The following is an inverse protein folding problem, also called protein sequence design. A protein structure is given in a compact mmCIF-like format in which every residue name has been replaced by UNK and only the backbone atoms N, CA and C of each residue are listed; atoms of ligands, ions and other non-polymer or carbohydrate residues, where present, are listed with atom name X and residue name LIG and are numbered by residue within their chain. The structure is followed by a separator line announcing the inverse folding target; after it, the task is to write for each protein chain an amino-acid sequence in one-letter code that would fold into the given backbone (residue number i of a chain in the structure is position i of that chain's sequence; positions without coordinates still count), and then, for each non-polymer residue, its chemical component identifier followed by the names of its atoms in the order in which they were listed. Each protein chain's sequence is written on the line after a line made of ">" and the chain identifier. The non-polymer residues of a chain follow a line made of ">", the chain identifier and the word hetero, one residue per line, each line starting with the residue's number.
data_IF_672444446278
#
_entry.id   IF_672444446278
#
_cell.length_a   1.000
_cell.length_b   1.000
_cell.length_c   1.000
_cell.angle_alpha   90.00
_cell.angle_beta   90.00
_cell.angle_gamma   90.00
#
_symmetry.space_group_name_H-M   'P 1'
#
loop_
_entity.id
_entity.type
_entity.pdbx_description
1 polymer ?
#
# COMPACT_ATOMS: atom_id res chain seq x y z
N UNK A 1 22.48 31.18 -21.93
CA UNK A 1 21.94 29.73 -21.64
C UNK A 1 20.81 29.95 -20.91
N UNK A 2 19.57 29.76 -22.00
CA UNK A 2 18.34 29.99 -20.81
C UNK A 2 18.61 28.16 -20.42
N UNK A 3 17.60 27.92 -19.63
CA UNK A 3 17.02 26.77 -18.84
C UNK A 3 15.97 26.00 -19.25
N UNK A 4 15.85 24.85 -19.92
CA UNK A 4 14.98 24.06 -20.50
C UNK A 4 13.77 24.13 -19.63
N UNK A 5 12.53 24.45 -20.36
CA UNK A 5 11.66 24.68 -19.11
C UNK A 5 10.96 23.28 -18.97
N UNK A 6 11.13 22.75 -17.09
CA UNK A 6 10.59 21.54 -16.39
C UNK A 6 9.50 21.33 -17.58
N UNK A 7 9.62 20.20 -17.56
CA UNK A 7 8.64 19.08 -17.81
C UNK A 7 7.72 18.94 -17.33
N UNK A 8 6.43 19.60 -17.38
CA UNK A 8 5.37 19.06 -15.87
C UNK A 8 5.13 17.38 -16.07
N UNK A 9 5.65 16.96 -14.92
CA UNK A 9 5.20 15.61 -14.53
C UNK A 9 3.48 15.41 -15.01
N UNK A 10 3.54 14.07 -15.64
CA UNK A 10 2.02 13.89 -16.40
C UNK A 10 1.53 14.08 -15.28
N UNK A 11 0.30 14.69 -15.62
CA UNK A 11 -1.07 14.55 -14.31
C UNK A 11 -1.81 13.30 -14.42
N UNK A 12 -2.07 12.95 -12.89
CA UNK A 12 -2.11 11.53 -12.56
C UNK A 12 -3.07 10.68 -13.42
N UNK A 13 -2.23 10.17 -14.40
CA UNK A 13 -3.13 9.25 -15.73
C UNK A 13 -4.81 8.47 -14.86
N UNK A 14 -5.46 9.43 -15.24
CA UNK A 14 -7.12 9.59 -14.80
C UNK A 14 -7.03 8.15 -13.85
N UNK A 15 -6.77 7.73 -12.76
CA UNK A 15 -6.82 6.55 -11.74
C UNK A 15 -8.74 6.67 -11.10
N UNK A 16 -9.59 6.01 -11.77
CA UNK A 16 -10.50 5.92 -11.86
C UNK A 16 -10.28 5.30 -10.25
N UNK A 17 -11.24 6.61 -9.15
CA UNK A 17 -11.43 5.79 -7.89
C UNK A 17 -12.87 6.11 -7.50
N UNK A 18 -13.28 5.31 -6.78
CA UNK A 18 -12.94 4.14 -5.89
C UNK A 18 -12.77 3.04 -7.02
N UNK A 19 -11.28 2.26 -6.65
CA UNK A 19 -11.76 0.86 -7.38
C UNK A 19 -11.15 0.05 -6.47
N UNK A 20 -11.32 -1.03 -7.12
CA UNK A 20 -10.92 -2.59 -6.43
C UNK A 20 -10.16 -3.75 -7.34
N UNK A 21 -9.02 -4.01 -6.69
CA UNK A 21 -7.75 -4.74 -7.83
C UNK A 21 -7.89 -5.94 -7.34
N UNK A 22 -8.28 -6.67 -8.08
CA UNK A 22 -8.29 -8.27 -8.10
C UNK A 22 -6.98 -8.50 -8.33
N UNK A 23 -6.28 -9.11 -7.28
CA UNK A 23 -4.55 -9.09 -6.92
C UNK A 23 -4.23 -10.51 -6.35
N UNK A 24 -3.01 -10.83 -6.77
CA UNK A 24 -2.35 -11.97 -6.59
C UNK A 24 -0.45 -11.26 -5.78
N UNK A 25 -0.69 -12.13 -4.52
CA UNK A 25 0.08 -11.78 -3.75
C UNK A 25 1.10 -12.82 -3.90
N UNK A 26 2.50 -12.76 -4.03
CA UNK A 26 3.58 -13.95 -4.23
C UNK A 26 4.81 -13.19 -3.04
N UNK A 27 4.83 -14.28 -2.54
CA UNK A 27 6.32 -14.24 -1.44
C UNK A 27 7.16 -15.16 -1.99
N UNK A 28 8.51 -14.73 -2.65
CA UNK A 28 9.55 -15.58 -3.08
C UNK A 28 10.84 -15.27 -1.66
N UNK A 29 10.80 -16.67 -1.15
CA UNK A 29 12.07 -17.03 -0.67
C UNK A 29 13.07 -17.20 -1.66
N UNK A 30 14.04 -16.74 -1.25
CA UNK A 30 15.00 -17.90 -1.88
C UNK A 30 16.62 -18.44 -0.60
N UNK A 31 16.39 -17.73 0.30
CA UNK A 31 17.31 -18.17 1.03
C UNK A 31 16.55 -18.48 2.75
N UNK A 32 16.97 -19.70 3.88
CA UNK A 32 17.74 -20.72 3.40
C UNK A 32 17.48 -21.49 2.09
N UNK A 33 16.21 -21.65 2.33
CA UNK A 33 15.12 -22.56 1.33
C UNK A 33 14.56 -22.18 0.68
N UNK A 34 14.48 -22.68 -0.65
CA UNK A 34 13.51 -21.67 -2.27
C UNK A 34 12.11 -21.94 -1.26
N UNK A 35 11.24 -21.12 -1.18
CA UNK A 35 9.79 -20.89 -0.71
C UNK A 35 8.86 -20.20 -1.65
N UNK A 36 8.02 -20.47 -1.89
CA UNK A 36 7.11 -19.51 -3.08
C UNK A 36 5.95 -19.38 -2.52
N UNK A 37 5.33 -18.63 -1.80
CA UNK A 37 3.83 -18.78 -1.07
C UNK A 37 2.95 -17.67 -2.02
N UNK A 38 1.82 -17.92 -2.99
CA UNK A 38 1.14 -17.24 -3.56
C UNK A 38 -0.18 -17.62 -3.14
N UNK A 39 -0.53 -16.38 -2.95
CA UNK A 39 -2.67 -16.29 -2.39
C UNK A 39 -3.12 -15.12 -3.25
N UNK A 40 -4.43 -15.34 -3.83
CA UNK A 40 -5.17 -14.52 -4.51
C UNK A 40 -5.70 -13.84 -3.05
N UNK A 41 -6.08 -12.58 -3.52
CA UNK A 41 -6.85 -11.11 -2.78
C UNK A 41 -7.27 -10.07 -2.92
N UNK A 42 -8.03 -9.27 -2.46
CA UNK A 42 -8.56 -7.42 -3.24
C UNK A 42 -7.82 -6.85 -2.70
N UNK A 43 -7.26 -5.59 -3.17
CA UNK A 43 -7.28 -4.29 -2.57
C UNK A 43 -8.21 -3.48 -3.07
N UNK A 44 -8.51 -2.41 -2.30
CA UNK A 44 -9.46 -1.12 -2.68
C UNK A 44 -8.23 -0.03 -2.83
N UNK A 45 -8.34 0.85 -3.90
CA UNK A 45 -7.38 2.17 -3.92
C UNK A 45 -9.10 3.12 -3.93
N UNK A 46 -8.51 3.91 -3.26
CA UNK A 46 -9.47 5.07 -2.75
C UNK A 46 -8.79 6.37 -1.78
N UNK A 47 -9.71 7.57 -1.77
CA UNK A 47 -9.18 8.87 -1.18
C UNK A 47 -9.15 8.97 -0.04
N UNK A 48 -8.42 9.10 0.64
CA UNK A 48 -9.01 8.76 2.27
C UNK A 48 -9.68 9.72 2.75
N UNK A 49 -9.63 11.27 1.75
CA UNK A 49 -10.61 12.49 2.16
C UNK A 49 -12.34 12.04 1.43
N UNK A 50 -12.19 11.05 0.48
CA UNK A 50 -13.32 10.64 0.16
C UNK A 50 -13.45 9.20 -0.06
N UNK A 51 -14.01 8.76 1.36
CA UNK A 51 -14.00 7.16 1.39
C UNK A 51 -15.13 6.64 0.72
N UNK A 52 -15.43 5.72 0.14
CA UNK A 52 -16.59 4.96 -0.32
C UNK A 52 -17.69 5.02 0.54
N UNK A 53 -19.07 5.42 0.02
CA UNK A 53 -20.02 5.03 0.85
C UNK A 53 -21.07 4.06 0.17
N UNK A 54 -21.04 3.06 0.88
CA UNK A 54 -21.34 1.64 0.62
C UNK A 54 -23.06 1.79 1.17
N UNK A 55 -23.82 1.07 0.59
CA UNK A 55 -25.62 0.71 0.88
C UNK A 55 -25.53 -0.19 2.13
N UNK A 56 -26.47 -0.09 2.94
CA UNK A 56 -26.46 -0.55 4.68
C UNK A 56 -26.35 -1.67 4.52
N UNK A 57 -26.74 -3.09 3.67
CA UNK A 57 -26.45 -4.52 3.06
C UNK A 57 -24.98 -4.89 2.80
N UNK A 58 -24.24 -3.77 2.24
CA UNK A 58 -22.79 -4.35 1.96
C UNK A 58 -21.61 -3.38 2.72
N UNK A 59 -22.14 -2.43 3.06
CA UNK A 59 -21.28 -1.76 4.78
C UNK A 59 -20.39 -2.99 5.47
N UNK A 60 -21.13 -4.46 5.80
CA UNK A 60 -20.36 -5.54 6.48
C UNK A 60 -18.88 -6.10 5.30
N UNK A 61 -19.35 -5.32 4.06
CA UNK A 61 -17.78 -6.34 3.02
C UNK A 61 -16.69 -5.01 2.76
N UNK A 62 -17.26 -3.89 3.23
CA UNK A 62 -15.66 -3.06 3.42
C UNK A 62 -15.99 -1.81 3.93
N UNK A 63 -15.21 -1.80 5.30
CA UNK A 63 -15.09 -0.45 5.66
C UNK A 63 -13.63 -0.22 5.98
N UNK A 64 -13.41 1.21 5.93
CA UNK A 64 -11.78 1.69 6.35
C UNK A 64 -11.82 2.40 7.74
N UNK A 65 -11.14 2.22 8.90
CA UNK A 65 -10.89 2.95 10.33
C UNK A 65 -9.96 3.32 10.55
N UNK A 66 -9.86 4.66 10.72
CA UNK A 66 -8.99 4.96 11.34
C UNK A 66 -8.15 4.27 12.25
N UNK A 67 -8.58 2.89 13.26
CA UNK A 67 -8.20 2.45 14.33
C UNK A 67 -7.08 1.71 13.64
N UNK A 68 -7.59 1.19 12.09
CA UNK A 68 -6.42 0.44 11.60
C UNK A 68 -4.69 0.58 11.23
N UNK A 69 -4.60 2.29 10.99
CA UNK A 69 -3.25 2.35 10.43
C UNK A 69 -2.80 3.82 11.29
N UNK A 70 -1.52 3.57 10.97
CA UNK A 70 -0.42 4.48 12.09
C UNK A 70 -0.30 3.90 13.27
N UNK A 71 -1.64 3.93 14.27
CA UNK A 71 -1.35 3.54 15.70
C UNK A 71 -2.66 3.58 16.43
N UNK A 72 -3.47 3.81 15.82
CA UNK A 72 -5.01 3.46 15.95
C UNK A 72 -5.40 4.79 16.55
N UNK A 73 -4.86 5.36 17.14
CA UNK A 73 -5.19 6.88 18.42
C UNK A 73 -5.50 8.00 17.73
N UNK A 74 -5.41 7.93 15.97
CA UNK A 74 -6.04 9.47 15.23
C UNK A 74 -6.98 9.11 15.19
N UNK A 75 -8.29 10.51 14.95
CA UNK A 75 -9.70 10.31 14.32
C UNK A 75 -9.87 10.22 13.28
N UNK A 76 -9.06 10.35 12.22
CA UNK A 76 -9.51 9.63 11.04
C UNK A 76 -7.73 9.45 10.47
N UNK A 77 -7.85 8.31 9.41
CA UNK A 77 -6.59 8.13 8.72
C UNK A 77 -5.87 9.52 8.15
N UNK A 78 -5.95 10.14 7.63
CA UNK A 78 -5.39 11.44 7.33
C UNK A 78 -5.30 12.26 8.40
N UNK A 79 -4.90 12.35 9.12
CA UNK A 79 -4.71 12.85 11.01
C UNK A 79 -3.72 11.60 11.15
N UNK A 80 -3.86 10.80 10.91
CA UNK A 80 -2.44 9.89 11.56
C UNK A 80 -1.76 9.82 10.77
N UNK A 81 -1.93 10.09 9.32
CA UNK A 81 -1.17 10.25 8.21
C UNK A 81 -0.07 11.57 8.38
N UNK A 82 -0.99 12.59 8.35
CA UNK A 82 -0.31 14.56 8.74
C UNK A 82 0.76 14.18 9.72
N UNK A 83 0.04 13.26 10.91
CA UNK A 83 0.81 13.06 12.24
C UNK A 83 2.08 12.36 12.05
N UNK A 84 2.38 11.51 11.01
CA UNK A 84 3.62 10.59 10.59
C UNK A 84 4.48 11.79 9.92
N UNK A 85 3.94 12.32 8.34
CA UNK A 85 4.56 13.31 7.76
C UNK A 85 5.36 13.95 8.58
N UNK A 86 4.59 14.83 9.22
CA UNK A 86 5.16 15.83 9.85
C UNK A 86 6.28 15.46 10.85
N UNK A 87 6.13 14.11 11.82
CA UNK A 87 7.59 13.59 12.11
C UNK A 87 8.42 13.48 11.51
N UNK A 88 8.62 13.57 10.46
CA UNK A 88 9.45 12.89 8.83
C UNK A 88 9.99 14.02 8.32
N UNK A 89 9.67 15.29 9.03
CA UNK A 89 9.78 16.61 8.77
C UNK A 89 8.73 17.17 7.07
N UNK A 90 8.07 15.86 6.48
CA UNK A 90 7.62 16.59 5.33
C UNK A 90 6.28 17.64 5.77
N UNK A 91 6.28 18.78 4.47
CA UNK A 91 5.03 19.19 5.14
C UNK A 91 4.67 20.05 3.96
N UNK A 92 5.18 19.69 2.28
CA UNK A 92 4.66 20.54 1.31
C UNK A 92 3.03 18.99 1.02
N UNK A 93 3.07 18.33 1.44
CA UNK A 93 2.33 17.21 1.34
C UNK A 93 0.74 17.73 1.91
N UNK A 94 0.53 18.53 1.14
CA UNK A 94 -0.92 19.10 1.22
C UNK A 94 -2.39 19.18 0.76
N UNK A 95 -2.54 18.30 -0.40
CA UNK A 95 -2.93 17.52 -1.62
C UNK A 95 -3.76 16.63 -1.35
N UNK A 96 -3.92 15.67 -2.61
CA UNK A 96 -4.83 14.68 -2.23
C UNK A 96 -3.95 13.57 -2.32
N UNK A 97 -4.37 12.72 -1.08
CA UNK A 97 -4.31 11.21 -0.98
C UNK A 97 -4.47 10.35 -1.21
N UNK A 98 -3.76 9.10 -1.85
CA UNK A 98 -4.56 7.99 -2.26
C UNK A 98 -4.14 6.86 -1.61
N UNK A 99 -5.17 5.99 -1.20
CA UNK A 99 -4.67 4.78 -0.05
C UNK A 99 -5.11 3.40 -1.13
N UNK A 100 -3.78 2.30 -0.97
CA UNK A 100 -3.73 1.27 -1.33
C UNK A 100 -4.02 0.37 -0.13
N UNK A 101 -5.28 -0.26 0.24
CA UNK A 101 -5.59 -0.95 1.41
C UNK A 101 -6.12 -2.19 1.58
N UNK A 102 -6.24 -3.26 1.93
CA UNK A 102 -7.52 -3.78 2.69
C UNK A 102 -8.66 -3.46 3.71
N UNK A 103 -10.17 -3.32 2.68
CA UNK A 103 -11.06 -3.30 3.66
C UNK A 103 -11.68 -4.17 4.69
N UNK A 104 -12.10 -3.65 5.78
CA UNK A 104 -12.31 -4.50 6.90
C UNK A 104 -13.66 -5.13 6.49
N UNK A 105 -13.63 -6.89 6.11
CA UNK A 105 -14.88 -7.48 5.74
C UNK A 105 -15.48 -8.58 7.37
N UNK A 106 -16.71 -8.29 7.38
CA UNK A 106 -17.17 -8.15 8.75
C UNK A 106 -16.55 -8.71 10.40
N UNK A 107 -16.02 -7.00 10.02
CA UNK A 107 -15.31 -6.54 11.14
C UNK A 107 -13.92 -7.09 11.27
N UNK A 108 -13.53 -7.99 9.96
CA UNK A 108 -12.13 -8.80 10.77
C UNK A 108 -11.06 -8.07 9.23
N UNK A 109 -10.00 -7.59 9.60
CA UNK A 109 -9.21 -7.19 8.50
C UNK A 109 -7.43 -7.53 8.63
N UNK A 110 -6.93 -8.30 7.87
CA UNK A 110 -5.77 -9.07 7.45
C UNK A 110 -4.86 -7.73 6.58
N UNK A 111 -4.14 -6.68 6.72
CA UNK A 111 -3.63 -5.66 5.94
C UNK A 111 -2.32 -5.89 6.13
N UNK A 112 -1.54 -6.59 5.26
CA UNK A 112 -0.29 -6.64 5.64
C UNK A 112 0.63 -5.57 5.19
N UNK A 113 -0.20 -5.22 4.18
CA UNK A 113 0.76 -3.35 3.51
C UNK A 113 -0.70 -2.14 2.99
N UNK A 114 -0.55 -1.29 3.55
CA UNK A 114 -1.00 0.15 3.33
C UNK A 114 -0.51 0.66 2.43
N UNK A 115 -0.76 1.01 1.21
CA UNK A 115 0.59 2.13 0.76
C UNK A 115 -0.42 4.05 0.23
N UNK A 116 0.50 4.87 0.81
CA UNK A 116 0.01 5.78 0.41
C UNK A 116 0.77 6.63 -0.50
N UNK A 117 -0.35 6.94 -1.82
CA UNK A 117 0.70 8.28 -2.72
C UNK A 117 0.06 9.79 -1.97
N UNK A 118 1.04 10.29 -1.82
CA UNK A 118 0.94 11.67 -0.65
C UNK A 118 1.28 12.98 -2.02
N UNK A 119 0.18 13.59 -2.64
CA UNK A 119 0.61 14.82 -3.22
C UNK A 119 0.58 15.69 -2.65
N UNK A 120 0.95 17.39 -3.42
CA UNK A 120 0.75 18.42 -3.06
C UNK A 120 -0.50 18.77 -3.85
N UNK A 121 -0.78 20.50 -3.20
CA UNK A 121 -2.09 21.01 -3.97
C UNK A 121 -2.37 21.21 -5.55
N UNK A 122 -0.88 20.84 -6.58
CA UNK A 122 -0.69 21.39 -7.72
C UNK A 122 -0.91 19.61 -8.46
N UNK A 123 -0.89 18.35 -7.57
CA UNK A 123 -0.90 17.04 -8.27
C UNK A 123 0.16 16.17 -8.10
N UNK A 124 1.10 17.19 -7.75
CA UNK A 124 2.50 16.80 -7.72
C UNK A 124 2.90 15.66 -6.75
N UNK A 125 3.07 14.32 -7.09
CA UNK A 125 3.64 13.33 -5.96
C UNK A 125 4.86 13.74 -4.92
N UNK A 126 4.49 13.99 -3.86
CA UNK A 126 5.50 14.87 -2.89
C UNK A 126 6.38 13.29 -2.30
N UNK A 127 5.52 12.45 -1.48
CA UNK A 127 6.22 11.37 -1.32
C UNK A 127 4.89 9.95 -1.54
N UNK A 128 5.65 8.76 -1.19
CA UNK A 128 5.02 7.33 -0.62
C UNK A 128 4.89 6.94 0.74
N UNK A 129 4.55 6.94 1.31
CA UNK A 129 4.01 6.22 2.51
C UNK A 129 3.95 4.58 2.81
N UNK A 130 4.66 3.69 2.80
CA UNK A 130 4.10 2.26 3.08
C UNK A 130 4.13 1.99 4.40
N UNK A 131 3.05 1.56 4.61
CA UNK A 131 2.38 1.04 5.68
C UNK A 131 2.79 -0.70 6.06
N UNK A 132 3.26 -1.33 6.70
CA UNK A 132 3.61 -2.53 7.09
C UNK A 132 2.93 -2.99 8.03
N UNK A 133 1.93 -3.55 8.74
CA UNK A 133 1.65 -4.39 9.88
C UNK A 133 2.18 -5.86 9.82
N UNK A 134 3.17 -6.51 10.85
CA UNK A 134 3.18 -7.92 10.96
C UNK A 134 2.20 -8.90 11.60
N UNK A 135 2.34 -10.09 11.63
CA UNK A 135 1.18 -10.79 12.23
C UNK A 135 1.69 -10.72 13.82
N UNK A 136 2.33 -10.09 14.41
CA UNK A 136 2.69 -10.07 16.11
C UNK A 136 1.78 -8.70 16.24
N UNK A 137 0.87 -8.13 15.35
CA UNK A 137 0.37 -6.74 15.65
C UNK A 137 1.25 -5.58 15.72
N UNK A 138 2.28 -5.43 16.06
CA UNK A 138 3.60 -4.82 15.55
C UNK A 138 3.36 -3.64 14.06
N UNK A 139 3.19 -2.32 14.25
CA UNK A 139 2.96 -2.07 12.47
C UNK A 139 4.30 -0.61 12.89
N UNK A 140 4.36 -0.46 11.06
CA UNK A 140 5.75 0.37 10.93
C UNK A 140 5.21 1.38 9.60
N UNK A 141 5.90 2.81 9.55
CA UNK A 141 5.31 3.18 8.83
C UNK A 141 7.28 3.54 7.72
N UNK A 142 7.42 3.39 6.39
CA UNK A 142 8.24 4.11 6.04
C UNK A 142 7.95 4.84 4.80
N UNK A 143 8.94 6.17 4.81
CA UNK A 143 8.63 7.26 4.22
C UNK A 143 9.76 6.86 3.04
N UNK A 144 8.84 7.49 2.15
CA UNK A 144 9.49 6.71 0.71
C UNK A 144 9.59 8.04 -0.16
N UNK A 145 10.34 8.22 -1.18
CA UNK A 145 10.57 9.47 -1.73
C UNK A 145 11.31 8.72 -3.39
N UNK A 146 10.31 8.11 -4.04
CA UNK A 146 10.46 7.55 -5.42
C UNK A 146 11.44 8.00 -6.46
N UNK A 147 12.13 7.88 -7.06
CA UNK A 147 13.08 8.39 -8.58
C UNK A 147 11.98 8.10 -9.42
N UNK A 148 12.30 8.86 -10.59
CA UNK A 148 11.78 8.97 -12.03
C UNK A 148 10.83 7.91 -12.80
N UNK A 149 11.53 6.70 -11.50
CA UNK A 149 11.05 4.94 -12.34
C UNK A 149 10.53 4.29 -10.95
N UNK A 150 10.01 5.17 -10.13
CA UNK A 150 8.90 4.84 -8.77
C UNK A 150 9.53 3.67 -7.83
N UNK A 151 10.78 4.02 -8.22
CA UNK A 151 11.74 3.34 -6.84
C UNK A 151 11.91 4.16 -5.77
N UNK A 152 12.21 3.44 -4.15
CA UNK A 152 12.21 3.67 -3.56
C UNK A 152 13.60 2.98 -2.55
N UNK A 153 14.70 3.69 -2.15
CA UNK A 153 15.22 2.68 -1.27
C UNK A 153 15.36 2.80 0.09
N UNK A 154 14.85 2.37 1.45
CA UNK A 154 14.97 2.42 2.62
C UNK A 154 15.63 1.52 3.11
N UNK A 155 16.71 2.05 4.14
CA UNK A 155 16.81 1.17 5.01
C UNK A 155 16.06 -0.07 6.01
N UNK A 156 16.04 -0.60 5.96
CA UNK A 156 15.17 -2.05 6.98
C UNK A 156 15.40 -1.62 8.31
N UNK A 157 14.48 -1.02 8.94
CA UNK A 157 14.40 -0.48 10.59
C UNK A 157 13.40 -1.07 10.79
N UNK A 158 12.62 -2.28 10.28
CA UNK A 158 11.57 -2.83 11.02
C UNK A 158 11.54 -4.20 11.16
N UNK A 159 11.33 -5.09 12.21
CA UNK A 159 10.83 -6.20 12.17
C UNK A 159 9.75 -6.91 11.63
N UNK A 160 9.63 -7.58 10.44
CA UNK A 160 8.28 -7.84 9.31
C UNK A 160 8.43 -8.90 9.93
N UNK A 161 9.11 -9.95 10.66
CA UNK A 161 9.27 -11.58 10.01
C UNK A 161 10.33 -12.04 11.15
N UNK A 162 10.17 -13.58 11.99
CA UNK A 162 10.63 -13.79 12.72
C UNK A 162 11.85 -14.90 12.42
N UNK A 163 11.96 -14.75 11.07
CA UNK A 163 12.81 -15.30 10.03
C UNK A 163 13.88 -14.91 9.43
N UNK A 164 14.05 -13.17 9.72
CA UNK A 164 14.97 -12.16 9.32
C UNK A 164 15.48 -11.09 9.70
N UNK A 165 17.30 -11.34 10.27
CA UNK A 165 17.50 -10.55 10.99
C UNK A 165 17.38 -8.89 10.75
N UNK A 166 17.62 -7.65 11.67
CA UNK A 166 17.56 -7.01 11.39
C UNK A 166 18.02 -5.90 9.96
N UNK A 167 19.18 -6.86 9.73
CA UNK A 167 20.09 -6.45 8.71
C UNK A 167 19.84 -6.35 6.93
N UNK A 168 20.07 -5.24 6.78
CA UNK A 168 20.05 -5.03 4.90
C UNK A 168 19.03 -4.17 4.53
N UNK A 169 18.84 -3.43 3.23
CA UNK A 169 17.82 -2.25 3.02
C UNK A 169 16.96 -3.17 2.02
N UNK A 170 15.13 -2.65 1.98
CA UNK A 170 14.54 -2.74 1.22
C UNK A 170 14.36 -1.88 -0.19
N UNK A 171 14.33 -2.71 -1.46
CA UNK A 171 14.53 -1.95 -2.64
C UNK A 171 12.82 -1.57 -2.60
N UNK A 172 11.80 -1.02 -2.36
CA UNK A 172 10.41 -0.72 -2.75
C UNK A 172 10.61 0.01 -4.37
N UNK A 173 9.02 -0.70 -5.17
CA UNK A 173 8.90 -0.05 -6.64
C UNK A 173 7.60 -0.39 -6.02
N UNK A 174 6.56 1.20 -6.02
CA UNK A 174 5.68 1.30 -5.70
C UNK A 174 4.91 2.37 -6.59
N UNK A 175 4.77 2.22 -7.91
CA UNK A 175 4.14 3.29 -8.63
C UNK A 175 2.54 3.35 -8.56
N UNK A 176 1.94 4.40 -8.49
CA UNK A 176 0.61 4.95 -8.62
C UNK A 176 -0.22 3.79 -9.20
N UNK A 177 -1.07 2.92 -9.26
CA UNK A 177 -1.87 2.31 -10.14
C UNK A 177 -2.66 2.65 -11.29
N UNK A 178 -2.89 2.29 -12.31
CA UNK A 178 -3.51 2.81 -13.04
C UNK A 178 -4.63 1.33 -13.52
N UNK A 179 -4.53 0.74 -14.86
CA UNK A 179 -5.22 -0.69 -14.91
C UNK A 179 -4.65 -2.00 -14.60
N UNK A 180 -3.02 -1.50 -13.41
CA UNK A 180 -2.78 -2.62 -13.50
C UNK A 180 -1.88 -2.45 -12.31
N UNK A 181 -1.64 -2.75 -11.08
CA UNK A 181 -1.40 -3.24 -10.21
C UNK A 181 -0.19 -3.59 -10.14
N UNK A 182 1.51 -3.09 -9.49
CA UNK A 182 2.63 -4.00 -9.67
C UNK A 182 3.25 -3.20 -8.55
N UNK A 183 3.58 -3.68 -7.73
CA UNK A 183 4.24 -3.41 -6.60
C UNK A 183 5.37 -4.88 -6.08
N UNK A 184 6.89 -3.97 -5.57
CA UNK A 184 8.01 -5.22 -5.84
C UNK A 184 7.93 -4.47 -4.26
N UNK A 185 8.66 -5.66 -3.11
CA UNK A 185 8.99 -5.33 -2.05
C UNK A 185 10.75 -5.86 -2.08
N UNK A 186 11.58 -5.84 -2.12
CA UNK A 186 13.13 -6.86 -2.07
C UNK A 186 13.51 -6.35 -0.89
N UNK A 187 14.09 -7.47 -0.18
CA UNK A 187 15.01 -7.26 0.53
C UNK A 187 16.54 -7.75 -0.01
N UNK A 188 17.49 -6.82 -0.01
CA UNK A 188 18.57 -6.61 0.42
C UNK A 188 19.78 -6.67 0.81
N UNK A 189 20.46 -7.63 1.03
CA UNK A 189 21.77 -8.23 1.96
C UNK A 189 22.88 -7.06 1.43
N UNK A 190 23.86 -6.71 1.89
CA UNK A 190 25.14 -6.38 1.52
C UNK A 190 26.36 -7.17 0.34
N UNK A 191 26.09 -8.41 0.68
CA UNK A 191 26.52 -9.52 0.00
C UNK A 191 25.63 -9.52 -1.81
N UNK A 192 24.66 -8.71 -1.65
CA UNK A 192 24.19 -8.45 -3.23
C UNK A 192 23.18 -9.88 -3.31
N UNK A 193 22.53 -10.45 -1.69
CA UNK A 193 21.76 -11.66 -2.18
C UNK A 193 20.24 -10.80 -1.92
N UNK A 194 19.26 -11.72 -2.49
CA UNK A 194 17.63 -11.33 -2.36
C UNK A 194 16.99 -12.20 -1.41
N UNK A 195 17.35 -12.43 -0.35
CA UNK A 195 16.67 -13.80 0.27
C UNK A 195 14.87 -13.70 -0.11
N UNK A 196 14.68 -12.19 -0.30
CA UNK A 196 13.15 -12.01 0.08
C UNK A 196 12.63 -11.34 -1.37
N UNK A 197 11.80 -11.90 -1.78
CA UNK A 197 11.31 -10.77 -2.90
C UNK A 197 9.79 -10.79 -2.85
N UNK A 198 9.01 -10.18 -2.02
CA UNK A 198 7.04 -9.71 -2.17
C UNK A 198 6.70 -8.85 -3.33
N UNK A 199 5.82 -9.63 -4.24
CA UNK A 199 5.56 -8.46 -5.10
C UNK A 199 3.60 -8.98 -4.70
N UNK A 200 2.96 -8.10 -5.44
CA UNK A 200 1.27 -7.86 -5.25
C UNK A 200 1.21 -7.38 -7.17
N UNK A 201 0.69 -7.82 -7.87
CA UNK A 201 -0.04 -8.00 -8.73
C UNK A 201 -1.33 -7.80 -9.08
N UNK A 202 -1.92 -6.95 -9.79
CA UNK A 202 -4.01 -6.96 -9.94
C UNK A 202 -3.78 -6.53 -11.12
N UNK A 203 -5.45 -6.66 -11.25
CA UNK A 203 -5.93 -5.76 -12.38
C UNK A 203 -7.25 -5.04 -11.93
N UNK A 204 -7.49 -3.67 -12.32
CA UNK A 204 -8.72 -2.75 -11.83
C UNK A 204 -9.70 -3.24 -12.02
N UNK A 205 -10.55 -3.08 -11.11
CA UNK A 205 -12.18 -3.89 -11.04
C UNK A 205 -13.27 -2.32 -10.91
N UNK A 206 -14.29 -2.14 -11.27
CA UNK A 206 -15.34 -1.39 -10.76
C UNK A 206 -15.60 -1.58 -9.36
N UNK A 207 -15.62 -0.57 -8.99
CA UNK A 207 -15.92 -0.39 -7.21
C UNK A 207 -17.43 -0.22 -6.68
N UNK A 208 -18.14 -0.57 -7.83
CA UNK A 208 -19.64 -0.79 -7.14
C UNK A 208 -20.28 -1.66 -6.81
N UNK A 209 -21.27 -2.19 -6.58
CA UNK A 209 -21.76 -2.95 -5.33
C UNK A 209 -21.72 -4.64 -6.40
N UNK A 210 -21.99 -4.99 -7.52
CA UNK A 210 -21.42 -6.09 -8.99
C UNK A 210 -19.93 -6.35 -8.36
N UNK A 211 -19.23 -5.37 -8.35
CA UNK A 211 -17.39 -5.56 -8.17
C UNK A 211 -17.10 -6.53 -6.47
N UNK A 212 -17.97 -5.59 -5.77
CA UNK A 212 -17.54 -5.45 -4.10
C UNK A 212 -18.20 -7.06 -4.36
N UNK A 213 -19.26 -7.36 -4.62
CA UNK A 213 -19.56 -8.70 -4.18
C UNK A 213 -18.99 -10.03 -5.19
N UNK A 214 -18.54 -9.75 -5.94
CA UNK A 214 -17.53 -10.30 -7.13
C UNK A 214 -16.51 -10.51 -6.51
N UNK A 215 -15.73 -9.53 -5.99
CA UNK A 215 -14.31 -9.73 -5.41
C UNK A 215 -14.73 -10.85 -3.88
N UNK A 216 -15.51 -10.41 -2.94
CA UNK A 216 -15.97 -10.74 -1.81
C UNK A 216 -16.30 -12.35 -2.05
N UNK A 217 -16.84 -13.12 -3.04
CA UNK A 217 -17.24 -13.84 -4.03
C UNK A 217 -15.99 -15.01 -3.73
N UNK A 218 -15.24 -14.28 -4.89
CA UNK A 218 -14.13 -14.92 -5.51
C UNK A 218 -13.13 -14.91 -4.45
N UNK A 219 -12.81 -14.67 -3.24
CA UNK A 219 -11.64 -14.39 -2.25
C UNK A 219 -12.49 -14.56 -0.87
N UNK A 220 -13.21 -15.65 -0.90
CA UNK A 220 -13.89 -15.81 0.91
C UNK A 220 -12.97 -15.76 2.10
N UNK A 221 -11.60 -16.21 2.10
CA UNK A 221 -10.78 -16.25 3.05
C UNK A 221 -9.73 -15.06 2.68
N UNK A 222 -10.00 -14.04 2.28
CA UNK A 222 -8.61 -13.07 2.10
C UNK A 222 -8.61 -11.90 3.37
N UNK A 223 -9.32 -12.19 4.17
CA UNK A 223 -9.49 -11.36 5.61
C UNK A 223 -8.85 -12.75 6.46
N UNK A 224 -8.93 -14.07 6.43
CA UNK A 224 -9.21 -14.94 7.52
C UNK A 224 -7.85 -15.06 7.50
N UNK A 225 -6.73 -15.57 6.80
CA UNK A 225 -5.25 -16.53 6.52
C UNK A 225 -4.55 -15.90 7.42
N UNK A 226 -4.27 -16.33 8.82
CA UNK A 226 -3.40 -16.54 9.32
C UNK A 226 -3.87 -18.10 9.91
N UNK A 227 -3.08 -19.10 9.51
CA UNK A 227 -2.79 -20.40 10.42
C UNK A 227 -1.86 -20.41 9.39
#
# INVERSE_FOLDING_TARGET
>A
MTPAPAIPSPAIPATAIPSIYACEIAHVRTAPLRHSLRRRTYLWLVDIDDLPRLPRFLRPLARFDARDHFGGRAPSIRAGLDAFLARQGVTDADGRVLMLAHARVFNHVFNPLTVYWCHDRAGRQVCVVAEVHNTYGGRHCYLLRPDAQDRADAAKTFYVSPFFDVEGSYRMRLPLPAERLGLSIQLRHEDGSRPLTATVRGRRRPADAAGLLAAALSHPWSTLAVT
#
